data_IF_207372585016
#
_entry.id   IF_207372585016
#
_cell.length_a   1.000
_cell.length_b   1.000
_cell.length_c   1.000
_cell.angle_alpha   90.00
_cell.angle_beta   90.00
_cell.angle_gamma   90.00
#
_symmetry.space_group_name_H-M   'P 1'
#
loop_
_entity.id
_entity.type
_entity.pdbx_description
1 polymer ?
#
# COMPACT_ATOMS: atom_id res chain seq x y z
N UNK A 1 11.87 -5.13 -19.18
CA UNK A 1 11.72 -3.94 -19.12
C UNK A 1 10.96 -3.68 -17.45
N UNK A 2 12.07 -2.86 -16.38
CA UNK A 2 11.18 -2.75 -15.22
C UNK A 2 9.97 -1.97 -15.16
N UNK A 3 8.84 -1.83 -15.17
CA UNK A 3 7.69 -1.56 -15.59
C UNK A 3 8.14 -0.32 -14.42
N UNK A 4 7.97 1.46 -14.75
CA UNK A 4 8.51 2.73 -14.38
C UNK A 4 7.37 2.58 -13.22
N UNK A 5 8.48 2.30 -11.71
CA UNK A 5 7.77 3.19 -10.85
C UNK A 5 7.98 4.35 -11.03
N UNK A 6 7.30 5.45 -11.17
CA UNK A 6 7.56 7.20 -11.35
C UNK A 6 8.62 6.71 -9.78
N UNK A 7 9.61 7.41 -10.19
CA UNK A 7 10.33 7.86 -8.62
C UNK A 7 10.17 8.69 -8.19
N UNK A 8 10.09 8.42 -6.80
CA UNK A 8 9.88 9.62 -6.10
C UNK A 8 10.49 10.52 -5.91
N UNK A 9 11.88 10.78 -6.51
CA UNK A 9 12.48 12.27 -7.13
C UNK A 9 11.92 12.21 -8.19
N UNK A 10 11.94 13.32 -8.72
CA UNK A 10 11.97 13.40 -10.59
C UNK A 10 12.72 13.60 -11.16
N UNK A 11 12.95 12.52 -11.68
CA UNK A 11 13.76 12.72 -12.86
C UNK A 11 14.35 13.90 -13.60
N UNK A 12 13.90 15.10 -13.66
CA UNK A 12 14.13 16.18 -13.97
C UNK A 12 14.21 17.36 -13.35
N UNK A 13 15.17 18.02 -13.35
CA UNK A 13 15.78 19.35 -12.15
C UNK A 13 14.73 20.48 -13.02
N UNK A 14 14.15 21.07 -12.50
CA UNK A 14 13.56 22.78 -12.69
C UNK A 14 14.74 23.97 -12.53
N UNK A 15 14.44 24.77 -13.25
CA UNK A 15 15.25 25.98 -13.44
C UNK A 15 15.22 26.36 -12.18
N UNK A 16 14.55 26.25 -11.47
CA UNK A 16 13.36 27.19 -10.09
C UNK A 16 12.42 26.56 -9.76
N UNK A 17 12.27 26.80 -8.21
CA UNK A 17 11.32 26.03 -7.26
C UNK A 17 9.83 26.87 -8.07
N UNK A 18 9.58 27.89 -9.09
CA UNK A 18 8.87 28.59 -9.23
C UNK A 18 8.05 27.43 -10.74
N UNK A 19 9.02 27.17 -11.30
CA UNK A 19 8.91 26.71 -12.38
C UNK A 19 8.30 24.96 -11.50
N UNK A 20 8.77 24.61 -11.18
CA UNK A 20 8.93 23.27 -10.70
C UNK A 20 7.31 22.78 -9.88
N UNK A 21 6.97 23.87 -8.85
CA UNK A 21 5.50 24.28 -8.59
C UNK A 21 4.51 23.83 -9.76
N UNK A 22 5.27 24.94 -10.70
CA UNK A 22 3.79 25.08 -11.91
C UNK A 22 3.61 23.81 -12.60
N UNK A 23 5.20 23.41 -12.97
CA UNK A 23 4.89 22.14 -14.12
C UNK A 23 4.18 21.20 -13.41
N UNK A 24 4.66 21.03 -11.82
CA UNK A 24 4.22 19.89 -11.19
C UNK A 24 2.83 19.64 -10.37
N UNK A 25 2.55 20.58 -10.00
CA UNK A 25 1.25 21.03 -9.69
C UNK A 25 0.07 21.72 -10.13
N UNK A 26 0.61 22.71 -10.63
CA UNK A 26 -0.80 23.59 -11.72
C UNK A 26 -0.62 23.08 -12.95
N UNK A 27 -0.15 22.85 -13.37
CA UNK A 27 -0.22 22.54 -15.06
C UNK A 27 -1.29 21.05 -14.85
N UNK A 28 -0.03 20.03 -14.02
CA UNK A 28 -1.24 18.84 -14.39
C UNK A 28 -2.77 18.67 -13.94
N UNK A 29 -3.10 19.52 -12.89
CA UNK A 29 -4.20 19.41 -12.09
C UNK A 29 -4.78 20.57 -12.44
N UNK A 30 -4.61 21.84 -13.35
CA UNK A 30 -5.88 22.86 -13.39
C UNK A 30 -5.67 23.23 -14.74
N UNK A 31 -4.35 22.60 -15.40
CA UNK A 31 -4.83 23.44 -16.96
C UNK A 31 -4.35 21.93 -17.75
N UNK A 32 -3.88 20.90 -17.36
CA UNK A 32 -3.79 19.87 -18.57
C UNK A 32 -5.69 19.22 -18.81
N UNK A 33 -6.39 19.46 -17.52
CA UNK A 33 -7.47 18.88 -18.03
C UNK A 33 -8.54 19.50 -18.64
N UNK A 34 -8.28 21.26 -18.78
CA UNK A 34 -8.47 21.94 -19.86
C UNK A 34 -8.66 21.65 -21.00
N UNK A 35 -7.49 20.95 -21.56
CA UNK A 35 -6.89 20.61 -22.95
C UNK A 35 -6.88 18.81 -23.26
N UNK A 36 -7.12 18.24 -22.15
CA UNK A 36 -7.63 16.84 -22.64
C UNK A 36 -9.24 17.08 -22.53
N UNK A 37 -9.79 16.94 -23.67
CA UNK A 37 -11.09 16.79 -24.17
C UNK A 37 -10.99 15.20 -24.55
N UNK A 38 -10.86 14.03 -24.04
CA UNK A 38 -11.48 12.51 -24.08
C UNK A 38 -11.49 11.97 -22.59
N UNK A 39 -12.10 10.69 -23.13
CA UNK A 39 -12.01 9.55 -22.07
C UNK A 39 -10.60 8.91 -21.88
N UNK A 40 -9.82 9.89 -20.99
CA UNK A 40 -8.57 8.68 -20.67
C UNK A 40 -8.79 7.32 -20.62
N UNK A 41 -8.67 7.14 -21.85
CA UNK A 41 -7.92 5.55 -21.39
C UNK A 41 -6.75 5.19 -20.99
N UNK A 42 -7.05 5.00 -19.45
CA UNK A 42 -5.82 4.60 -18.86
C UNK A 42 -5.09 3.81 -19.72
N UNK A 43 -3.37 4.68 -19.70
CA UNK A 43 -1.95 4.31 -20.29
C UNK A 43 -2.56 2.75 -19.86
N UNK A 44 -1.82 1.72 -20.90
CA UNK A 44 -2.11 0.01 -20.47
C UNK A 44 -1.04 -0.03 -19.48
N UNK A 45 0.00 0.82 -19.25
CA UNK A 45 0.73 0.68 -17.97
C UNK A 45 0.27 0.67 -16.38
N UNK A 46 -0.68 2.18 -16.46
CA UNK A 46 -1.59 2.20 -15.58
C UNK A 46 -2.80 1.21 -15.82
N UNK A 47 -3.26 0.50 -15.92
CA UNK A 47 -4.06 -0.56 -16.54
C UNK A 47 -3.64 -1.80 -15.81
N UNK A 48 -2.60 -1.79 -16.05
CA UNK A 48 -1.60 -2.55 -15.59
C UNK A 48 -1.01 -2.30 -13.89
N UNK A 49 -0.63 -1.20 -13.61
CA UNK A 49 -0.39 -0.79 -12.25
C UNK A 49 -2.04 -1.31 -11.34
N UNK A 50 -3.41 -0.50 -12.04
CA UNK A 50 -4.43 -0.74 -11.32
C UNK A 50 -4.31 -2.21 -11.23
N UNK A 51 -4.27 -3.53 -11.85
CA UNK A 51 -4.49 -4.47 -11.49
C UNK A 51 -3.45 -5.48 -10.71
N UNK A 52 -2.78 -5.30 -10.53
CA UNK A 52 -1.34 -5.22 -9.84
C UNK A 52 -1.59 -4.98 -8.23
N UNK A 53 -2.81 -5.83 -7.63
CA UNK A 53 -3.11 -5.57 -6.37
C UNK A 53 -2.32 -6.66 -5.53
N UNK A 54 -2.64 -6.86 -4.07
CA UNK A 54 -2.13 -8.35 -3.47
C UNK A 54 -2.11 -9.64 -4.09
N UNK A 55 -3.32 -9.68 -4.92
CA UNK A 55 -3.33 -10.76 -6.49
C UNK A 55 -3.84 -9.90 -7.33
N UNK A 56 -3.49 -10.26 -8.34
CA UNK A 56 -4.23 -10.04 -10.14
C UNK A 56 -5.54 -11.08 -9.48
N UNK A 57 -6.47 -10.11 -9.72
CA UNK A 57 -8.18 -10.61 -10.16
C UNK A 57 -8.14 -11.91 -10.95
N UNK A 58 -8.02 -12.82 -10.33
CA UNK A 58 -8.27 -14.11 -10.92
C UNK A 58 -7.05 -15.27 -10.90
N UNK A 59 -6.54 -15.00 -10.11
CA UNK A 59 -5.72 -16.33 -9.53
C UNK A 59 -4.02 -16.24 -8.90
N UNK A 60 -3.38 -15.13 -8.59
CA UNK A 60 -1.77 -15.31 -8.77
C UNK A 60 -1.59 -14.60 -7.33
N UNK A 61 -1.26 -14.68 -6.55
CA UNK A 61 -1.13 -14.09 -5.30
C UNK A 61 0.29 -13.50 -5.56
N UNK A 62 0.42 -12.01 -5.58
CA UNK A 62 1.73 -11.01 -5.50
C UNK A 62 2.97 -11.75 -5.44
N UNK A 63 3.84 -11.83 -6.76
CA UNK A 63 4.90 -12.60 -6.31
C UNK A 63 5.98 -11.89 -5.67
N UNK A 64 5.70 -10.88 -5.15
CA UNK A 64 6.60 -9.29 -4.32
C UNK A 64 6.76 -10.11 -2.73
N UNK A 65 5.62 -10.71 -2.26
CA UNK A 65 5.70 -11.88 -1.56
C UNK A 65 7.00 -12.48 -0.99
N UNK A 66 7.07 -13.45 -2.22
CA UNK A 66 8.11 -14.31 -2.18
C UNK A 66 9.80 -13.37 -2.39
N UNK A 67 9.70 -12.64 -3.48
CA UNK A 67 11.08 -12.45 -3.43
C UNK A 67 11.28 -11.62 -2.16
N UNK A 68 10.75 -10.88 -1.40
CA UNK A 68 10.64 -9.80 -0.04
C UNK A 68 11.07 -10.89 0.65
N UNK A 69 10.88 -12.34 0.82
CA UNK A 69 11.18 -13.25 1.76
C UNK A 69 12.18 -13.74 1.60
N UNK A 70 12.75 -13.89 0.19
CA UNK A 70 14.09 -14.72 -0.20
C UNK A 70 14.90 -13.55 -0.25
N UNK A 71 14.74 -12.20 -0.37
CA UNK A 71 15.45 -11.48 -0.11
C UNK A 71 15.77 -11.31 1.29
N UNK A 72 15.11 -11.37 2.53
CA UNK A 72 15.51 -11.77 4.21
C UNK A 72 15.91 -12.41 4.45
N UNK A 73 15.92 -13.96 3.94
CA UNK A 73 16.22 -15.11 4.02
C UNK A 73 17.59 -14.78 3.84
N UNK A 74 17.91 -14.45 2.68
CA UNK A 74 19.79 -14.11 1.76
C UNK A 74 20.36 -13.20 2.56
N UNK A 75 19.55 -12.66 3.42
CA UNK A 75 20.05 -11.02 4.17
C UNK A 75 20.26 -11.78 5.60
N UNK A 76 19.45 -13.29 6.00
CA UNK A 76 19.83 -13.18 7.40
C UNK A 76 18.73 -12.35 8.28
N UNK A 77 17.69 -11.82 7.86
CA UNK A 77 16.96 -10.59 8.84
C UNK A 77 15.86 -11.27 8.59
N UNK A 78 15.21 -10.77 9.72
CA UNK A 78 13.32 -11.05 10.18
C UNK A 78 12.78 -10.44 9.25
N UNK A 79 12.06 -11.53 8.42
CA UNK A 79 11.03 -11.18 7.76
C UNK A 79 9.55 -11.03 8.25
N UNK A 80 8.53 -10.20 8.74
CA UNK A 80 7.61 -10.02 9.03
C UNK A 80 6.59 -9.41 8.58
N UNK A 81 5.45 -9.97 8.41
CA UNK A 81 4.03 -8.86 7.36
C UNK A 81 3.23 -8.63 8.57
N UNK A 82 2.55 -7.50 8.88
CA UNK A 82 1.75 -6.62 9.65
C UNK A 82 1.04 -6.65 8.69
N UNK A 83 -0.64 -7.11 9.20
CA UNK A 83 -1.88 -7.25 8.41
C UNK A 83 -2.60 -6.25 9.06
N UNK A 84 -2.80 -5.03 8.77
CA UNK A 84 -3.17 -3.23 8.88
C UNK A 84 -4.71 -3.95 8.26
N UNK A 85 -6.32 -4.12 9.41
CA UNK A 85 -7.48 -4.14 9.18
C UNK A 85 -8.22 -2.47 8.46
N UNK A 86 -8.94 -2.23 7.42
CA UNK A 86 -9.91 -1.52 7.05
C UNK A 86 -11.31 -1.55 8.20
N UNK A 87 -11.48 -0.28 7.99
CA UNK A 87 -12.83 0.07 8.95
C UNK A 87 -13.70 -0.89 8.69
N UNK A 88 -14.33 -1.58 7.59
CA UNK A 88 -14.97 -2.18 7.24
C UNK A 88 -15.02 -3.96 8.20
N UNK A 89 -13.71 -4.02 7.85
CA UNK A 89 -13.06 -5.98 8.41
C UNK A 89 -12.88 -5.87 10.00
N UNK A 90 -12.44 -4.17 10.59
CA UNK A 90 -12.99 -4.00 11.81
C UNK A 90 -13.97 -4.29 12.60
N UNK A 91 -14.83 -3.66 11.82
CA UNK A 91 -16.63 -3.51 11.88
C UNK A 91 -17.06 -5.38 11.99
N UNK A 92 -17.25 -5.73 11.20
CA UNK A 92 -17.13 -7.13 10.91
C UNK A 92 -16.61 -8.26 11.60
N UNK A 93 -15.00 -7.79 12.48
CA UNK A 93 -14.00 -8.63 12.31
C UNK A 93 -13.88 -9.59 12.06
N UNK A 94 -13.62 -9.58 10.86
CA UNK A 94 -12.95 -10.56 9.56
C UNK A 94 -12.51 -9.81 8.48
N UNK A 95 -11.49 -10.49 8.30
CA UNK A 95 -10.84 -9.86 6.78
C UNK A 95 -11.38 -10.58 5.54
N UNK A 96 -11.45 -9.85 4.59
CA UNK A 96 -11.45 -9.68 3.30
C UNK A 96 -10.80 -11.02 2.57
N UNK A 97 -10.92 -10.90 1.74
CA UNK A 97 -10.55 -12.56 0.65
C UNK A 97 -9.33 -12.47 0.70
N UNK A 98 -8.46 -11.32 0.40
CA UNK A 98 -7.17 -10.30 0.49
C UNK A 98 -6.01 -10.59 1.30
N UNK A 99 -6.99 -10.81 2.52
CA UNK A 99 -6.48 -10.75 3.51
C UNK A 99 -6.32 -11.77 4.53
N UNK A 100 -7.28 -13.09 4.08
CA UNK A 100 -7.51 -14.63 4.25
C UNK A 100 -6.35 -15.38 3.26
N UNK A 101 -5.78 -14.71 2.00
CA UNK A 101 -4.79 -15.03 1.67
C UNK A 101 -3.43 -14.70 2.24
N UNK A 102 -3.24 -13.51 2.53
CA UNK A 102 -1.83 -13.32 3.32
C UNK A 102 -1.45 -14.12 3.93
N UNK A 103 -2.73 -14.35 5.00
CA UNK A 103 -2.56 -15.17 6.24
C UNK A 103 -2.25 -16.73 5.92
N UNK A 104 -3.16 -16.99 4.93
CA UNK A 104 -2.53 -18.49 4.73
C UNK A 104 -1.14 -18.23 3.41
N UNK A 105 -0.55 -17.69 3.00
CA UNK A 105 0.52 -17.56 3.19
C UNK A 105 1.66 -17.35 3.96
N UNK A 106 1.46 -16.24 5.15
CA UNK A 106 2.77 -16.61 5.92
C UNK A 106 2.31 -17.68 7.04
N UNK A 107 1.62 -18.60 6.97
CA UNK A 107 1.14 -19.89 8.02
C UNK A 107 1.84 -20.87 6.55
N UNK A 108 2.01 -20.72 5.30
CA UNK A 108 2.59 -21.62 4.38
C UNK A 108 3.85 -21.64 4.38
N UNK A 109 4.50 -20.29 4.36
CA UNK A 109 5.88 -20.22 4.28
C UNK A 109 6.15 -19.52 5.65
N UNK A 110 5.80 -20.31 6.99
CA UNK A 110 6.16 -19.88 8.23
C UNK A 110 6.48 -18.41 8.53
N UNK A 111 5.81 -17.64 7.83
CA UNK A 111 6.52 -15.88 8.03
C UNK A 111 5.67 -15.47 9.27
N UNK A 112 5.78 -14.86 10.21
CA UNK A 112 5.58 -14.45 11.28
C UNK A 112 4.51 -13.45 10.76
N UNK A 113 3.16 -13.50 11.19
CA UNK A 113 2.16 -12.65 11.50
C UNK A 113 1.85 -11.81 11.98
N UNK A 114 1.46 -10.09 12.00
CA UNK A 114 1.00 -10.05 13.00
C UNK A 114 0.04 -9.16 12.75
N UNK A 115 -1.38 -9.04 13.23
CA UNK A 115 -2.69 -8.87 12.64
C UNK A 115 -3.60 -7.79 13.74
N UNK A 116 -3.77 -6.96 13.81
CA UNK A 116 -4.52 -5.92 14.29
C UNK A 116 -5.97 -5.80 14.18
N UNK A 117 -6.75 -6.60 13.63
CA UNK A 117 -8.09 -6.93 13.34
C UNK A 117 -9.21 -6.55 14.49
N UNK A 118 -8.72 -6.43 15.57
CA UNK A 118 -9.78 -6.60 17.01
C UNK A 118 -8.86 -4.66 17.63
N UNK A 119 -8.05 -4.33 16.83
CA UNK A 119 -7.56 -3.69 17.99
C UNK A 119 -8.21 -1.84 17.66
N UNK A 120 -8.41 -1.76 16.84
CA UNK A 120 -9.01 -0.23 16.01
C UNK A 120 -10.43 -0.47 16.76
N UNK A 121 -11.34 0.63 16.39
CA UNK A 121 -12.56 0.89 16.49
C UNK A 121 -12.88 1.91 15.46
N UNK A 122 -14.27 1.91 14.83
CA UNK A 122 -14.82 2.62 13.70
C UNK A 122 -14.31 4.69 14.19
N UNK A 123 -13.89 4.89 15.49
CA UNK A 123 -13.83 6.35 15.92
C UNK A 123 -12.19 6.46 15.70
N UNK A 124 -11.68 5.49 15.60
CA UNK A 124 -10.01 5.62 15.42
C UNK A 124 -9.79 5.70 13.85
N UNK A 125 -10.43 5.75 13.28
CA UNK A 125 -10.59 5.68 11.97
C UNK A 125 -10.55 7.20 11.30
N UNK A 126 -10.37 7.44 10.48
CA UNK A 126 -10.61 8.88 9.60
C UNK A 126 -11.49 8.71 8.49
N UNK A 127 -11.45 7.77 8.02
CA UNK A 127 -11.87 7.47 6.46
C UNK A 127 -12.01 5.91 6.45
N UNK A 128 -12.45 5.33 5.61
CA UNK A 128 -12.75 3.64 5.29
C UNK A 128 -11.35 3.02 5.62
N UNK A 129 -10.57 3.46 5.31
CA UNK A 129 -8.80 2.43 5.62
C UNK A 129 -7.72 3.63 6.45
N UNK A 130 -7.90 5.12 6.55
CA UNK A 130 -7.00 5.68 7.09
C UNK A 130 -7.50 6.13 8.87
N UNK A 131 -6.09 5.77 9.37
CA UNK A 131 -6.66 6.18 10.54
C UNK A 131 -6.26 7.68 11.26
N UNK A 132 -6.83 7.77 12.18
CA UNK A 132 -6.86 9.28 13.00
C UNK A 132 -5.71 9.24 14.08
N UNK A 133 -5.54 10.21 14.08
CA UNK A 133 -4.43 10.18 15.36
C UNK A 133 -4.27 9.34 16.42
N UNK A 134 -5.75 8.94 17.32
CA UNK A 134 -5.87 8.21 18.61
C UNK A 134 -5.85 6.71 17.89
N UNK A 135 -6.15 6.02 16.27
CA UNK A 135 -5.91 4.83 16.02
C UNK A 135 -4.43 5.03 15.45
N UNK A 136 -3.88 5.98 15.39
CA UNK A 136 -2.25 5.69 14.77
C UNK A 136 -1.11 5.44 16.40
N UNK A 137 -1.33 5.87 17.55
CA UNK A 137 -1.32 5.92 18.66
C UNK A 137 -1.79 4.36 19.08
N UNK A 138 -2.96 3.93 18.75
CA UNK A 138 -3.06 2.42 19.49
C UNK A 138 -2.28 1.93 18.74
N UNK A 139 -1.73 1.89 17.30
CA UNK A 139 -1.21 0.89 16.67
C UNK A 139 0.30 0.99 16.77
N UNK A 140 0.46 2.41 17.24
CA UNK A 140 2.62 2.49 17.27
C UNK A 140 2.48 1.54 18.72
N UNK A 141 1.67 1.68 19.61
CA UNK A 141 1.68 0.91 21.51
C UNK A 141 1.43 -0.18 20.83
N UNK A 142 0.74 -0.68 19.84
CA UNK A 142 1.03 -2.53 20.03
C UNK A 142 2.14 -2.88 18.99
N UNK A 143 2.59 -2.59 18.31
CA UNK A 143 3.64 -2.33 17.61
C UNK A 143 4.74 -2.48 18.56
N UNK A 144 5.26 -1.35 19.38
CA UNK A 144 5.61 -1.44 20.14
C UNK A 144 5.80 -2.63 21.30
N UNK A 145 4.44 -3.50 22.06
CA UNK A 145 4.75 -4.47 22.93
C UNK A 145 4.49 -5.91 21.69
N UNK A 146 4.15 -5.83 20.12
CA UNK A 146 5.11 -6.69 19.50
C UNK A 146 6.36 -7.11 19.49
N UNK A 147 7.20 -6.05 19.24
CA UNK A 147 8.58 -5.81 18.04
C UNK A 147 9.69 -5.63 19.33
N UNK A 148 9.49 -4.87 20.66
CA UNK A 148 10.44 -3.87 21.41
C UNK A 148 10.84 -5.28 22.52
N UNK A 149 9.51 -6.00 22.98
CA UNK A 149 9.41 -6.74 24.36
C UNK A 149 9.36 -7.88 23.60
#
# INVERSE_FOLDING_TARGET
PVVGIQPSYPDKQYPCAIAEVLCRYIYPRYIQPLFDKGDKELDPDQKVLAGVGIHKKGKVFNPGFEQLKAMADSAKIPFVVYLHADQEENAAKKYNEQGDEIIAWCKKNQVRLVEDLHLLTKDDYRDGIHINAKGQRIVANFMEKEFVN
#
